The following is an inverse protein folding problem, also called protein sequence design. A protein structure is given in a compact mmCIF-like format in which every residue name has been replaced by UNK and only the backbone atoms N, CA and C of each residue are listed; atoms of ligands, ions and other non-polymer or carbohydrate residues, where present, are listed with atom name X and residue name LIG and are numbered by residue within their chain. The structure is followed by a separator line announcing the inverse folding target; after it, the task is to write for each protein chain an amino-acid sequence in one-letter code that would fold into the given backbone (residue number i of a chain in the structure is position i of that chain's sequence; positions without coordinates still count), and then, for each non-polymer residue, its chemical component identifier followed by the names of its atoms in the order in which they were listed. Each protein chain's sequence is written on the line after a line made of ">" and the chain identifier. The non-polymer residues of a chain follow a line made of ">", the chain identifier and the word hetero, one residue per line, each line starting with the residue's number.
data_IF_897617597941
#
_entry.id   IF_897617597941
#
_cell.length_a   1.000
_cell.length_b   1.000
_cell.length_c   1.000
_cell.angle_alpha   90.00
_cell.angle_beta   90.00
_cell.angle_gamma   90.00
#
_symmetry.space_group_name_H-M   'P 1'
#
loop_
_entity.id
_entity.type
_entity.pdbx_description
1 polymer ?
#
# COMPACT_ATOMS: atom_id res chain seq x y z
N UNK A 1 5.44 2.90 9.76
CA UNK A 1 5.70 4.28 10.19
C UNK A 1 4.38 5.08 9.91
N UNK A 2 4.60 5.94 10.51
CA UNK A 2 2.81 6.64 10.96
C UNK A 2 2.62 7.44 9.53
N UNK A 3 1.19 7.22 8.84
CA UNK A 3 0.44 7.81 7.94
C UNK A 3 0.94 9.17 7.43
N UNK A 4 1.89 9.23 6.01
CA UNK A 4 2.58 10.39 5.71
C UNK A 4 1.03 11.27 5.47
N UNK A 5 0.29 11.00 4.89
CA UNK A 5 -1.06 12.12 4.46
C UNK A 5 -2.13 12.49 5.81
N UNK A 6 -1.85 11.97 6.40
CA UNK A 6 -2.75 12.19 8.35
C UNK A 6 -2.86 13.64 8.61
N UNK A 7 -2.16 14.58 7.81
CA UNK A 7 -2.27 15.96 7.86
C UNK A 7 -3.20 16.65 7.01
N UNK A 8 -3.13 16.07 5.74
CA UNK A 8 -3.86 16.16 4.37
C UNK A 8 -6.02 15.50 4.69
N UNK A 9 -5.51 14.36 5.59
CA UNK A 9 -6.37 14.12 6.04
C UNK A 9 -7.68 14.87 6.76
N UNK A 10 -7.06 15.47 7.94
CA UNK A 10 -7.30 16.41 8.75
C UNK A 10 -7.92 17.76 8.41
N UNK A 11 -6.96 17.97 7.08
CA UNK A 11 -7.45 19.70 6.28
C UNK A 11 -8.53 19.02 5.67
N UNK A 12 -8.29 17.67 5.73
CA UNK A 12 -10.03 18.13 4.29
C UNK A 12 -11.12 17.72 5.26
N UNK A 13 -10.71 17.27 6.03
CA UNK A 13 -12.03 17.03 7.52
C UNK A 13 -12.54 18.48 7.83
N UNK A 14 -11.56 18.88 7.74
CA UNK A 14 -11.50 20.65 8.24
C UNK A 14 -12.33 21.50 7.41
N UNK A 15 -12.66 21.20 5.88
CA UNK A 15 -12.70 22.04 4.96
C UNK A 15 -11.60 22.87 4.50
N UNK A 16 -10.42 22.55 4.97
CA UNK A 16 -9.68 23.51 4.49
C UNK A 16 -8.22 23.08 3.84
N UNK A 17 -9.22 22.01 2.88
CA UNK A 17 -8.58 21.24 1.79
C UNK A 17 -9.22 20.78 0.48
N UNK A 18 -9.33 21.36 -0.40
CA UNK A 18 -10.32 20.69 -1.84
C UNK A 18 -9.69 20.17 -2.61
N UNK A 19 -10.18 19.47 -3.62
CA UNK A 19 -9.19 18.90 -5.02
C UNK A 19 -10.73 18.63 -5.78
N UNK A 20 -10.23 19.22 -6.72
CA UNK A 20 -11.37 19.44 -8.29
C UNK A 20 -11.37 17.43 -8.23
N UNK A 21 -12.76 17.77 -8.18
CA UNK A 21 -13.34 15.95 -8.40
C UNK A 21 -12.89 15.63 -9.64
N UNK A 22 -12.75 16.42 -10.66
CA UNK A 22 -12.36 15.71 -11.88
C UNK A 22 -11.22 15.11 -12.24
N UNK A 23 -10.43 15.62 -11.21
CA UNK A 23 -8.95 14.52 -11.20
C UNK A 23 -8.81 13.00 -10.54
N UNK A 24 -10.14 12.96 -10.06
CA UNK A 24 -10.99 11.55 -9.60
C UNK A 24 -10.40 10.27 -10.76
N UNK A 25 -10.27 10.50 -11.26
CA UNK A 25 -11.09 9.88 -12.78
C UNK A 25 -9.71 8.73 -12.73
N UNK A 26 -8.58 10.03 -13.11
CA UNK A 26 -6.90 10.02 -13.29
C UNK A 26 -6.45 9.41 -12.37
N UNK A 27 -6.67 9.58 -10.61
CA UNK A 27 -6.09 9.47 -9.72
C UNK A 27 -6.66 7.69 -10.08
N UNK A 28 -7.72 7.45 -9.99
CA UNK A 28 -8.20 5.70 -10.04
C UNK A 28 -7.74 5.21 -11.31
N UNK A 29 -6.92 5.57 -12.52
CA UNK A 29 -6.40 5.08 -13.33
C UNK A 29 -4.82 4.65 -13.24
N UNK A 30 -4.36 5.50 -12.57
CA UNK A 30 -3.10 5.27 -11.74
C UNK A 30 -2.91 4.56 -10.87
N UNK A 31 -3.75 4.61 -9.63
CA UNK A 31 -3.40 3.92 -8.33
C UNK A 31 -4.35 2.39 -8.09
N UNK A 32 -5.58 2.20 -9.04
CA UNK A 32 -5.93 1.01 -9.08
C UNK A 32 -5.25 0.13 -9.30
N UNK A 33 -4.42 0.12 -10.73
CA UNK A 33 -3.25 -0.85 -10.88
C UNK A 33 -2.26 -0.91 -10.13
N UNK A 34 -1.71 -0.31 -9.71
CA UNK A 34 -0.89 0.06 -8.45
C UNK A 34 -1.12 -0.68 -7.30
N UNK A 35 -2.35 -0.80 -6.63
CA UNK A 35 -2.67 -1.60 -5.33
C UNK A 35 -2.94 -2.68 -6.03
N UNK A 36 -3.33 -3.39 -6.96
CA UNK A 36 -3.80 -4.54 -7.15
C UNK A 36 -1.96 -5.20 -7.55
N UNK A 37 -1.20 -4.70 -8.04
CA UNK A 37 0.40 -4.97 -8.38
C UNK A 37 0.87 -5.53 -6.97
N UNK A 38 0.16 -4.53 -6.02
CA UNK A 38 0.77 -4.55 -4.82
C UNK A 38 0.49 -5.65 -3.74
N UNK A 39 -1.12 -5.49 -4.17
CA UNK A 39 -2.15 -6.89 -3.44
C UNK A 39 -1.50 -8.15 -4.00
N UNK A 40 -1.65 -8.51 -4.97
CA UNK A 40 -0.87 -9.75 -6.20
C UNK A 40 0.80 -9.70 -5.59
N UNK A 41 1.93 -8.96 -5.07
CA UNK A 41 3.13 -8.97 -4.64
C UNK A 41 3.12 -9.68 -3.43
N UNK A 42 2.18 -8.67 -2.54
CA UNK A 42 1.80 -9.61 -0.94
C UNK A 42 1.63 -10.98 -1.01
N UNK A 43 0.65 -11.21 -1.96
CA UNK A 43 -0.23 -12.42 -2.19
C UNK A 43 0.73 -13.54 -2.01
N UNK A 44 2.05 -13.35 -3.20
CA UNK A 44 2.88 -14.19 -3.83
C UNK A 44 4.22 -15.21 -2.21
N UNK A 45 3.68 -14.59 -1.30
CA UNK A 45 4.27 -14.92 0.38
C UNK A 45 5.75 -14.89 0.49
N UNK A 46 6.33 -14.06 -0.15
CA UNK A 46 8.26 -14.24 -0.46
C UNK A 46 8.76 -14.44 0.57
N UNK A 47 7.90 -14.65 1.84
CA UNK A 47 8.63 -14.92 3.23
C UNK A 47 8.63 -16.60 3.76
N UNK A 48 8.19 -17.10 3.05
CA UNK A 48 7.85 -18.42 2.81
C UNK A 48 8.29 -19.75 1.99
N UNK A 49 9.95 -20.08 2.13
CA UNK A 49 10.52 -20.81 1.26
C UNK A 49 10.67 -21.93 1.30
N UNK A 50 10.08 -23.02 2.32
CA UNK A 50 10.18 -24.22 2.72
C UNK A 50 9.96 -25.40 1.55
N UNK A 51 11.28 -25.93 1.59
CA UNK A 51 11.98 -26.77 0.56
C UNK A 51 12.18 -26.58 -0.90
N UNK A 52 12.39 -25.44 -0.66
CA UNK A 52 12.85 -24.42 -1.61
C UNK A 52 14.51 -25.01 -2.32
N UNK A 53 14.68 -25.08 -0.83
CA UNK A 53 16.35 -25.13 -0.79
C UNK A 53 17.32 -26.62 -0.64
N UNK A 54 16.09 -27.48 -0.82
CA UNK A 54 16.35 -28.65 -0.15
C UNK A 54 15.81 -28.96 1.04
N UNK A 55 16.36 -30.15 1.78
CA UNK A 55 15.73 -30.67 3.09
C UNK A 55 16.51 -30.22 3.80
N UNK A 56 15.71 -30.52 5.45
CA UNK A 56 16.38 -30.19 6.91
C UNK A 56 17.86 -31.55 7.12
N UNK A 57 17.87 -32.04 6.01
CA UNK A 57 19.20 -33.20 6.07
C UNK A 57 20.78 -32.78 6.02
N UNK A 58 20.41 -31.51 5.12
CA UNK A 58 21.18 -30.41 4.33
C UNK A 58 21.75 -29.32 5.53
N UNK A 59 22.50 -28.93 6.28
CA UNK A 59 22.26 -27.84 7.41
C UNK A 59 22.55 -26.23 6.90
N UNK A 60 23.21 -26.41 5.43
CA UNK A 60 23.38 -25.52 4.32
C UNK A 60 21.67 -24.80 3.69
N UNK A 61 20.57 -26.13 3.59
CA UNK A 61 19.27 -25.59 2.96
C UNK A 61 18.70 -24.78 4.31
N UNK A 62 18.48 -25.73 5.54
CA UNK A 62 18.09 -24.53 6.60
C UNK A 62 18.75 -22.78 6.68
N UNK A 63 19.70 -22.71 6.73
CA UNK A 63 20.44 -21.30 6.74
C UNK A 63 19.84 -20.64 5.83
N UNK A 64 20.19 -21.43 3.93
CA UNK A 64 20.22 -20.81 3.08
C UNK A 64 18.20 -19.88 3.57
N UNK A 65 17.48 -21.15 3.88
CA UNK A 65 15.92 -21.02 3.79
C UNK A 65 15.82 -19.34 4.52
N UNK A 66 16.42 -19.63 5.75
CA UNK A 66 16.05 -18.67 6.74
C UNK A 66 16.69 -17.40 6.45
N UNK A 67 17.55 -17.38 5.90
CA UNK A 67 17.95 -15.65 5.01
C UNK A 67 16.91 -15.43 3.94
N UNK A 68 16.21 -16.18 2.63
CA UNK A 68 15.38 -15.84 1.91
C UNK A 68 14.09 -15.73 2.79
N UNK A 69 13.50 -16.25 3.39
CA UNK A 69 12.29 -15.86 4.35
C UNK A 69 12.47 -14.36 5.28
N UNK A 70 13.65 -14.39 5.73
CA UNK A 70 14.17 -13.15 6.35
C UNK A 70 14.03 -12.10 5.81
N UNK A 71 14.27 -12.47 4.33
CA UNK A 71 14.90 -11.07 3.10
C UNK A 71 12.91 -11.18 2.54
N UNK A 72 12.39 -12.30 2.03
CA UNK A 72 11.15 -12.24 1.75
C UNK A 72 9.73 -11.25 2.78
N UNK A 73 10.35 -11.39 3.72
CA UNK A 73 9.82 -10.68 4.99
C UNK A 73 9.81 -9.22 5.04
N UNK A 74 10.66 -8.97 5.06
CA UNK A 74 11.43 -7.44 4.97
C UNK A 74 10.43 -6.85 3.73
N UNK A 75 10.85 -7.72 2.65
CA UNK A 75 9.96 -6.96 1.46
C UNK A 75 8.28 -7.10 1.61
N UNK A 76 8.03 -8.21 2.38
CA UNK A 76 6.41 -8.07 2.09
C UNK A 76 5.92 -7.40 3.02
N UNK A 77 6.92 -6.96 4.70
CA UNK A 77 6.42 -5.87 5.22
C UNK A 77 6.37 -4.64 4.24
N UNK A 78 7.24 -3.99 3.75
CA UNK A 78 7.69 -2.83 2.86
C UNK A 78 6.52 -2.83 1.72
N UNK A 79 6.08 -4.01 1.01
CA UNK A 79 5.10 -3.33 0.16
C UNK A 79 3.52 -3.76 0.75
N UNK A 80 3.34 -4.29 1.97
CA UNK A 80 2.27 -3.68 2.93
C UNK A 80 2.01 -2.17 3.10
N UNK A 81 3.33 -1.80 3.48
CA UNK A 81 3.69 -0.02 4.24
C UNK A 81 3.26 0.38 2.90
N UNK A 82 3.92 0.51 1.43
CA UNK A 82 3.89 0.93 -0.05
C UNK A 82 1.71 0.92 -0.11
N UNK A 83 1.29 -0.49 0.01
CA UNK A 83 0.09 -0.12 0.32
C UNK A 83 -1.06 0.88 1.17
N UNK A 84 -0.98 0.34 2.19
CA UNK A 84 -1.57 1.35 3.04
C UNK A 84 -1.20 2.48 2.85
N UNK A 85 -0.12 3.02 2.21
CA UNK A 85 0.14 4.79 2.15
C UNK A 85 -0.46 5.03 0.98
N UNK A 86 -0.38 4.14 -0.10
CA UNK A 86 -0.99 4.15 -1.29
C UNK A 86 -2.60 4.55 -1.08
N UNK A 87 -3.65 3.58 -0.34
CA UNK A 87 -4.90 3.45 0.38
C UNK A 87 -5.25 4.92 0.96
N UNK A 88 -4.43 5.58 1.49
CA UNK A 88 -4.06 6.35 2.38
C UNK A 88 -4.35 7.79 1.45
N UNK A 89 -3.57 8.04 0.16
CA UNK A 89 -3.48 9.13 -0.26
C UNK A 89 -4.96 8.83 -0.88
N UNK A 90 -5.33 7.83 -1.55
CA UNK A 90 -6.39 7.61 -2.63
C UNK A 90 -7.48 8.44 -1.63
N UNK A 91 -8.03 7.60 -0.64
CA UNK A 91 -9.28 8.19 0.51
C UNK A 91 -8.77 9.44 0.61
N UNK A 92 -7.74 9.90 1.28
CA UNK A 92 -7.34 11.47 1.40
C UNK A 92 -8.21 12.23 0.08
N UNK A 93 -7.52 12.22 -1.31
CA UNK A 93 -7.71 12.71 -2.54
C UNK A 93 -9.30 12.72 -2.42
N UNK A 94 -9.94 11.57 -2.23
CA UNK A 94 -11.60 11.12 -3.02
C UNK A 94 -12.30 12.05 -1.52
N UNK A 95 -12.15 12.43 -0.43
CA UNK A 95 -12.67 13.08 0.67
C UNK A 95 -12.29 14.15 0.28
N UNK A 96 -11.28 14.88 -0.41
CA UNK A 96 -10.89 16.29 -0.53
C UNK A 96 -12.36 16.64 -1.92
N UNK A 97 -12.13 15.52 -2.80
CA UNK A 97 -13.24 15.78 -3.92
C UNK A 97 -14.28 15.91 -3.46
N UNK A 98 -14.90 15.13 -2.78
CA UNK A 98 -16.39 15.20 -2.20
C UNK A 98 -16.08 16.50 -0.70
N UNK A 99 -15.61 16.70 -0.75
CA UNK A 99 -15.81 18.47 -0.09
C UNK A 99 -16.04 18.99 -0.05
N UNK A 100 -15.38 19.45 -2.01
CA UNK A 100 -15.50 20.34 -2.95
C UNK A 100 -16.69 20.12 -3.83
N UNK A 101 -17.33 18.89 -3.62
CA UNK A 101 -18.92 19.08 -4.31
C UNK A 101 -19.72 19.57 -3.46
N UNK A 102 -19.54 19.02 -2.36
CA UNK A 102 -20.88 19.23 -1.16
C UNK A 102 -20.41 20.75 -0.73
N UNK A 103 -19.56 21.33 -0.93
CA UNK A 103 -19.12 22.92 -0.67
C UNK A 103 -19.48 23.63 -1.70
N UNK A 104 -19.93 23.26 -3.22
CA UNK A 104 -20.49 24.06 -4.06
C UNK A 104 -21.84 23.91 -4.43
N UNK A 105 -22.52 22.79 -3.31
CA UNK A 105 -23.47 22.68 -3.64
C UNK A 105 -24.34 22.91 -2.27
N UNK A 106 -23.94 23.59 -1.31
CA UNK A 106 -24.45 24.58 0.14
C UNK A 106 -24.10 25.97 -0.66
#
# INVERSE_FOLDING_TARGET
>A
MTNPWGALDAATTKKELYLDPTVIPELNRVFEPYEESLENLIGDSLDETTGYFGTEKNPLAVLVQKVFDNRGKEVTDYLKEQLSQTQAFVKTARDAAEAMRTSQND
#
